data_IF_281063876652
#
_entry.id   IF_281063876652
#
_cell.length_a   1.000
_cell.length_b   1.000
_cell.length_c   1.000
_cell.angle_alpha   90.00
_cell.angle_beta   90.00
_cell.angle_gamma   90.00
#
_symmetry.space_group_name_H-M   'P 1'
#
loop_
_entity.id
_entity.type
_entity.pdbx_description
1 polymer ?
#
# COMPACT_ATOMS: atom_id res chain seq x y z
N UNK A 1 -20.18 7.98 -21.76
CA UNK A 1 -20.18 8.09 -20.03
C UNK A 1 -19.27 8.00 -19.53
N UNK A 2 -18.62 9.07 -18.60
CA UNK A 2 -17.59 8.71 -17.85
C UNK A 2 -18.28 7.97 -16.42
N UNK A 3 -17.41 7.06 -15.96
CA UNK A 3 -18.03 5.74 -15.45
C UNK A 3 -17.42 6.86 -13.90
N UNK A 4 -18.39 7.03 -12.74
CA UNK A 4 -18.51 7.51 -11.68
C UNK A 4 -17.41 7.13 -10.80
N UNK A 5 -16.40 7.54 -10.23
CA UNK A 5 -15.27 6.98 -9.36
C UNK A 5 -16.01 6.14 -8.35
N UNK A 6 -14.81 5.04 -7.81
CA UNK A 6 -15.87 4.24 -6.73
C UNK A 6 -16.00 4.73 -5.52
N UNK A 7 -14.51 5.87 -5.33
CA UNK A 7 -14.27 6.47 -4.45
C UNK A 7 -14.14 7.44 -4.47
N UNK A 8 -14.62 8.82 -3.72
CA UNK A 8 -14.16 10.27 -3.67
C UNK A 8 -13.14 10.45 -2.47
N UNK A 9 -11.88 11.12 -2.31
CA UNK A 9 -11.33 11.86 -1.36
C UNK A 9 -12.46 12.59 -0.26
N UNK A 10 -13.84 13.42 -1.04
CA UNK A 10 -14.46 13.89 -0.22
C UNK A 10 -15.35 13.04 0.85
N UNK A 11 -15.67 11.76 0.28
CA UNK A 11 -16.55 10.39 1.24
C UNK A 11 -14.96 10.26 2.05
N UNK A 12 -14.26 10.27 1.79
CA UNK A 12 -12.66 9.24 3.13
C UNK A 12 -13.15 10.08 3.91
N UNK A 13 -12.80 11.67 3.39
CA UNK A 13 -12.42 12.94 4.34
C UNK A 13 -14.07 12.94 5.54
N UNK A 14 -15.26 12.59 4.65
CA UNK A 14 -15.97 12.70 5.34
C UNK A 14 -15.99 11.45 6.44
N UNK A 15 -15.29 9.80 6.16
CA UNK A 15 -15.41 8.33 6.96
C UNK A 15 -14.42 8.73 8.03
N UNK A 16 -13.30 10.11 7.93
CA UNK A 16 -12.62 10.14 9.07
C UNK A 16 -13.00 10.86 9.73
N UNK A 17 -13.70 12.45 9.20
CA UNK A 17 -14.24 13.57 10.56
C UNK A 17 -15.97 12.96 11.31
N UNK A 18 -16.27 11.60 11.11
CA UNK A 18 -17.15 11.27 11.52
C UNK A 18 -17.01 10.82 13.45
N UNK A 19 -17.84 11.24 14.27
CA UNK A 19 -19.04 11.77 14.27
C UNK A 19 -18.91 13.05 14.05
N UNK A 20 -18.01 13.78 14.67
CA UNK A 20 -17.97 15.69 14.99
C UNK A 20 -17.66 16.43 13.92
N UNK A 21 -16.88 15.70 12.57
CA UNK A 21 -17.16 16.50 11.26
C UNK A 21 -15.88 17.46 11.41
N UNK A 22 -15.37 17.00 12.85
CA UNK A 22 -13.81 18.13 12.90
C UNK A 22 -13.00 16.96 12.92
N UNK A 23 -11.76 17.25 12.85
CA UNK A 23 -10.31 16.51 13.39
C UNK A 23 -10.15 16.38 14.81
N UNK A 24 -10.99 14.78 15.18
CA UNK A 24 -9.49 14.54 16.54
C UNK A 24 -8.26 14.15 16.22
N UNK A 25 -7.69 13.62 17.40
CA UNK A 25 -6.62 13.19 17.70
C UNK A 25 -6.50 12.08 18.58
N UNK A 26 -5.69 11.07 18.26
CA UNK A 26 -5.24 9.80 18.64
C UNK A 26 -5.11 10.39 19.68
N UNK A 27 -5.34 9.46 21.42
CA UNK A 27 -5.37 9.54 22.82
C UNK A 27 -4.16 8.95 23.13
N UNK A 28 -4.47 7.67 22.50
CA UNK A 28 -2.77 6.70 22.40
C UNK A 28 -1.72 6.58 21.92
N UNK A 29 -0.98 6.09 22.06
CA UNK A 29 0.81 6.47 21.32
C UNK A 29 0.44 5.50 19.84
N UNK A 30 -0.14 4.13 20.17
CA UNK A 30 -0.58 3.21 19.02
C UNK A 30 -2.01 2.65 19.64
N UNK A 31 -2.42 2.13 18.47
CA UNK A 31 -3.62 1.28 18.25
C UNK A 31 -3.41 -0.08 17.42
N UNK A 32 -4.39 -1.11 17.94
CA UNK A 32 -4.30 -2.20 17.21
C UNK A 32 -5.58 -1.93 16.02
N UNK A 33 -5.06 -1.46 14.63
CA UNK A 33 -6.37 -1.02 13.63
C UNK A 33 -6.64 -2.22 12.73
N UNK A 34 -6.45 -3.33 12.92
CA UNK A 34 -6.31 -4.61 12.08
C UNK A 34 -5.46 -5.71 12.63
N UNK A 35 -5.90 -7.04 12.76
CA UNK A 35 -5.10 -8.09 13.93
C UNK A 35 -3.66 -8.08 13.07
N UNK A 36 -3.03 -7.86 14.55
CA UNK A 36 -1.32 -7.80 14.23
C UNK A 36 -0.85 -6.68 13.60
N UNK A 37 -1.73 -5.13 13.29
CA UNK A 37 -1.00 -4.72 12.74
C UNK A 37 -1.22 -3.17 13.41
N UNK A 38 -0.81 -2.72 13.85
CA UNK A 38 -0.30 -1.36 14.58
C UNK A 38 -0.17 -0.12 13.93
N UNK A 39 -1.29 0.81 14.53
CA UNK A 39 -0.89 2.50 14.34
C UNK A 39 -0.06 3.17 14.80
N UNK A 40 0.78 3.77 14.91
CA UNK A 40 1.00 5.11 16.00
C UNK A 40 1.92 6.26 15.59
N UNK A 41 1.94 7.10 17.12
CA UNK A 41 3.31 7.78 16.68
C UNK A 41 4.27 7.61 16.63
N UNK A 42 5.25 8.51 16.85
CA UNK A 42 6.70 8.67 16.92
C UNK A 42 7.19 8.15 19.04
N UNK A 43 6.55 8.13 19.22
CA UNK A 43 6.58 8.15 21.37
C UNK A 43 6.73 6.30 21.05
N UNK A 44 5.26 5.57 20.11
CA UNK A 44 5.24 3.99 20.37
C UNK A 44 6.23 3.77 19.59
N UNK A 45 7.13 3.94 19.06
CA UNK A 45 7.69 3.74 18.35
C UNK A 45 9.66 3.62 19.69
N UNK A 46 9.91 4.41 20.45
CA UNK A 46 11.11 4.35 21.21
C UNK A 46 10.62 3.64 22.76
N UNK A 47 9.85 2.51 22.85
CA UNK A 47 9.92 1.94 23.58
C UNK A 47 9.89 0.01 23.29
N UNK A 48 11.07 -0.17 23.21
CA UNK A 48 11.27 -1.53 22.80
C UNK A 48 10.73 -2.72 23.39
N UNK A 49 10.25 -2.59 24.90
CA UNK A 49 10.05 -3.20 26.09
C UNK A 49 8.63 -3.56 25.60
N UNK A 50 7.49 -1.87 25.33
CA UNK A 50 6.63 -2.38 25.06
C UNK A 50 6.23 -2.82 23.79
N UNK A 51 6.86 -2.96 23.10
CA UNK A 51 6.77 -3.16 21.48
C UNK A 51 6.87 -5.01 21.67
N UNK A 52 7.88 -5.30 22.82
CA UNK A 52 8.02 -6.77 22.74
C UNK A 52 6.76 -7.19 23.62
N UNK A 53 6.75 -6.49 24.43
CA UNK A 53 5.00 -7.41 25.27
C UNK A 53 3.83 -7.31 24.57
N UNK A 54 3.70 -6.42 23.27
CA UNK A 54 2.42 -6.39 21.75
C UNK A 54 2.88 -7.42 21.00
N UNK A 55 3.82 -8.24 21.18
CA UNK A 55 4.68 -9.14 20.54
C UNK A 55 4.78 -8.83 18.78
N UNK A 56 5.06 -6.58 18.91
CA UNK A 56 5.94 -6.36 17.76
C UNK A 56 6.98 -6.95 17.06
N UNK A 57 7.91 -7.46 16.30
CA UNK A 57 8.87 -7.86 15.45
C UNK A 57 8.95 -7.08 14.55
N UNK A 58 7.86 -5.79 13.66
CA UNK A 58 8.23 -5.26 13.03
C UNK A 58 8.13 -3.92 12.78
N UNK A 59 8.79 -2.68 12.77
CA UNK A 59 8.83 -1.66 12.64
C UNK A 59 9.01 -0.61 11.24
N UNK A 60 7.73 0.19 10.78
CA UNK A 60 7.89 0.52 9.28
C UNK A 60 7.61 1.88 10.36
N UNK A 61 8.71 2.60 9.37
CA UNK A 61 8.44 4.27 9.48
C UNK A 61 8.16 5.29 8.50
N UNK A 62 7.09 5.41 8.42
CA UNK A 62 6.87 6.17 7.48
C UNK A 62 6.94 7.85 7.54
N UNK A 63 8.13 8.42 8.18
CA UNK A 63 8.89 9.58 8.15
C UNK A 63 9.93 9.57 8.55
N UNK A 64 10.88 8.68 8.34
CA UNK A 64 12.11 8.14 8.32
C UNK A 64 12.73 9.42 7.73
N UNK A 65 13.88 9.95 8.73
CA UNK A 65 14.76 10.56 8.55
C UNK A 65 15.05 12.16 9.64
N UNK A 66 15.73 12.56 9.04
CA UNK A 66 16.24 13.27 9.89
C UNK A 66 16.02 15.45 9.83
N UNK A 67 15.48 15.54 9.06
CA UNK A 67 15.03 17.02 8.90
C UNK A 67 13.99 17.20 9.07
N UNK A 68 13.63 17.65 10.92
CA UNK A 68 12.52 18.03 11.62
C UNK A 68 11.93 19.11 10.84
N UNK A 69 12.28 19.58 9.70
CA UNK A 69 11.45 20.75 8.31
C UNK A 69 10.29 19.92 7.96
N UNK A 70 10.81 19.14 7.72
CA UNK A 70 9.92 17.84 7.01
C UNK A 70 9.13 17.05 7.95
N UNK A 71 8.94 17.24 9.23
CA UNK A 71 8.57 16.15 10.17
C UNK A 71 9.24 14.73 9.97
N UNK A 72 10.27 14.74 9.81
CA UNK A 72 10.98 13.27 9.75
C UNK A 72 11.08 13.11 10.71
N UNK A 73 11.26 12.19 11.16
CA UNK A 73 11.38 11.34 12.64
C UNK A 73 12.69 9.73 12.54
N UNK A 74 13.44 10.49 13.66
CA UNK A 74 14.29 9.13 13.71
C UNK A 74 14.26 8.72 15.54
N UNK A 75 13.69 7.85 15.57
CA UNK A 75 13.14 7.68 17.38
C UNK A 75 14.67 6.71 17.31
N UNK A 76 15.52 5.32 17.32
CA UNK A 76 16.24 5.11 16.90
C UNK A 76 16.79 4.27 15.74
N UNK A 77 17.77 4.55 15.46
CA UNK A 77 18.35 3.72 14.57
C UNK A 77 18.28 2.61 14.22
N UNK A 78 18.30 2.19 12.67
CA UNK A 78 18.57 0.37 12.40
C UNK A 78 18.76 -0.47 13.44
N UNK A 79 19.93 -0.23 13.56
CA UNK A 79 21.21 -0.70 14.57
C UNK A 79 20.34 -1.17 15.34
N UNK A 80 19.87 -0.20 16.37
CA UNK A 80 19.38 -0.35 17.53
C UNK A 80 18.15 -1.23 17.71
N UNK A 81 17.14 -1.16 16.26
CA UNK A 81 16.34 -2.05 16.58
C UNK A 81 16.75 -3.55 16.10
N UNK A 82 17.46 -3.59 15.12
CA UNK A 82 18.16 -5.13 15.13
C UNK A 82 19.24 -5.71 16.50
N UNK A 83 19.54 -4.89 17.33
CA UNK A 83 20.09 -5.77 18.29
C UNK A 83 18.92 -6.00 19.38
N UNK A 84 17.65 -5.07 19.17
CA UNK A 84 16.66 -5.84 19.89
C UNK A 84 15.39 -6.47 19.24
N UNK A 85 16.14 -7.43 17.93
CA UNK A 85 15.48 -8.23 17.43
C UNK A 85 14.53 -8.21 16.49
N UNK A 86 14.17 -6.51 16.28
CA UNK A 86 13.06 -6.16 15.59
C UNK A 86 13.53 -5.70 14.05
N UNK A 87 12.99 -6.41 12.95
CA UNK A 87 13.04 -6.14 11.58
C UNK A 87 12.92 -4.60 11.78
N UNK A 88 13.31 -3.49 10.70
CA UNK A 88 13.46 -2.31 10.39
C UNK A 88 13.09 -1.95 9.28
N UNK A 89 11.83 -1.16 8.71
CA UNK A 89 11.81 -0.51 7.78
C UNK A 89 11.71 1.03 7.59
N UNK A 90 12.39 1.85 7.01
CA UNK A 90 12.05 3.54 6.80
C UNK A 90 11.95 4.21 5.68
N UNK A 91 10.96 4.73 5.52
CA UNK A 91 10.62 5.27 4.40
C UNK A 91 10.91 6.94 4.62
N UNK A 92 11.45 7.67 3.95
CA UNK A 92 11.86 9.15 4.23
C UNK A 92 10.64 9.99 3.20
N UNK A 93 9.37 9.65 3.94
CA UNK A 93 8.06 10.28 3.44
C UNK A 93 7.47 11.49 4.01
N UNK A 94 7.06 12.65 3.10
CA UNK A 94 6.66 13.57 3.52
C UNK A 94 5.41 13.88 3.53
N UNK A 95 5.20 14.61 4.65
CA UNK A 95 3.32 14.32 4.87
C UNK A 95 2.79 15.97 3.53
N UNK A 96 2.86 15.72 2.62
CA UNK A 96 2.64 16.98 1.45
C UNK A 96 1.56 16.18 0.43
N UNK A 97 0.67 17.01 0.34
CA UNK A 97 -0.70 16.44 -1.24
C UNK A 97 0.52 15.79 -2.00
N UNK A 98 1.37 16.80 -2.50
CA UNK A 98 1.98 16.47 -3.47
C UNK A 98 3.24 15.35 -3.69
N UNK A 99 3.65 14.80 -2.49
CA UNK A 99 4.55 13.53 -2.33
C UNK A 99 3.92 12.35 -3.09
N UNK A 100 4.74 11.63 -3.36
CA UNK A 100 4.47 10.48 -4.68
C UNK A 100 4.03 9.13 -3.22
N UNK A 101 3.95 9.39 -2.21
CA UNK A 101 3.48 8.16 -1.95
C UNK A 101 2.99 6.54 -1.88
N UNK A 102 2.50 6.92 -3.00
CA UNK A 102 2.41 5.82 -3.48
C UNK A 102 3.70 4.74 -4.58
N UNK A 103 4.50 5.42 -4.68
CA UNK A 103 5.81 4.35 -5.40
C UNK A 103 6.42 3.72 -4.04
N UNK A 104 5.75 4.18 -2.67
CA UNK A 104 5.93 3.23 -1.69
C UNK A 104 5.24 2.03 -1.07
N UNK A 105 3.87 1.90 -1.48
CA UNK A 105 2.85 1.14 -1.57
C UNK A 105 2.95 -0.48 -1.44
N UNK A 106 3.81 -0.59 -2.75
CA UNK A 106 4.23 -1.76 -2.74
C UNK A 106 5.33 -2.57 -1.81
N UNK A 107 6.16 -1.76 -1.50
CA UNK A 107 7.61 -1.98 -0.74
C UNK A 107 6.92 -2.23 1.27
N UNK A 108 5.45 -1.12 1.31
CA UNK A 108 5.40 -0.96 2.31
C UNK A 108 4.07 -2.20 2.95
N UNK A 109 3.27 -2.40 1.94
CA UNK A 109 2.69 -3.73 2.00
C UNK A 109 3.11 -4.83 2.53
N UNK A 110 4.57 -5.18 1.33
CA UNK A 110 5.31 -6.25 1.55
C UNK A 110 6.04 -6.51 2.85
N UNK A 111 6.25 -5.45 3.64
CA UNK A 111 6.99 -5.49 4.85
C UNK A 111 5.59 -5.66 5.79
N UNK A 112 4.39 -5.35 5.80
CA UNK A 112 3.52 -5.33 6.65
C UNK A 112 3.45 -7.33 7.09
N UNK A 113 2.93 -7.28 5.34
CA UNK A 113 2.66 -9.06 4.98
C UNK A 113 3.70 -9.60 5.99
N UNK A 114 5.14 -9.47 5.31
CA UNK A 114 6.11 -10.42 5.79
C UNK A 114 6.17 -10.35 7.75
N UNK A 115 5.63 -9.48 8.49
CA UNK A 115 5.75 -9.44 9.53
C UNK A 115 4.32 -10.60 10.39
N UNK A 116 3.16 -10.40 9.45
CA UNK A 116 2.37 -11.03 9.97
C UNK A 116 2.72 -12.56 9.55
N UNK A 117 2.97 -13.06 8.14
CA UNK A 117 3.18 -14.03 7.92
C UNK A 117 4.14 -14.89 8.86
N UNK A 118 5.36 -14.12 9.76
CA UNK A 118 6.46 -14.28 10.37
C UNK A 118 5.71 -14.59 11.90
N UNK A 119 4.19 -14.56 11.89
CA UNK A 119 3.15 -14.64 13.30
C UNK A 119 3.71 -13.39 13.96
N UNK A 120 3.87 -12.43 13.93
CA UNK A 120 4.70 -11.01 14.64
C UNK A 120 3.54 -9.94 14.23
N UNK A 121 3.38 -8.98 15.42
CA UNK A 121 2.95 -8.04 14.77
C UNK A 121 4.18 -6.75 14.74
N UNK A 122 3.00 -5.69 13.73
CA UNK A 122 3.84 -4.77 13.32
C UNK A 122 3.42 -3.72 13.27
N UNK A 123 3.91 -2.08 13.65
CA UNK A 123 4.03 -1.20 13.82
C UNK A 123 4.39 -0.35 12.75
N UNK A 124 3.26 0.51 12.13
CA UNK A 124 3.37 1.12 11.56
C UNK A 124 3.25 2.48 12.17
N UNK A 125 4.76 3.45 12.18
CA UNK A 125 3.96 4.64 12.82
C UNK A 125 4.64 6.20 11.78
N UNK A 126 4.38 7.22 12.10
CA UNK A 126 4.79 8.66 11.37
C UNK A 126 5.36 9.08 12.45
N UNK A 127 5.66 10.87 12.41
CA UNK A 127 5.61 11.69 13.46
C UNK A 127 4.22 11.43 14.57
N UNK A 128 2.68 11.61 13.83
CA UNK A 128 1.49 11.62 14.65
C UNK A 128 0.41 10.58 14.43
N UNK A 129 0.89 9.40 13.83
CA UNK A 129 0.00 7.70 13.53
C UNK A 129 -1.56 8.55 12.68
N UNK A 130 -1.19 9.65 12.26
CA UNK A 130 -2.75 10.10 11.46
C UNK A 130 -2.75 10.38 10.00
N UNK A 131 -1.67 10.44 9.36
CA UNK A 131 -1.89 10.29 7.40
C UNK A 131 -0.47 9.70 6.93
N UNK A 132 0.19 9.90 6.59
CA UNK A 132 1.29 8.98 6.18
C UNK A 132 0.99 7.49 6.41
N UNK A 133 1.34 7.40 7.76
CA UNK A 133 1.12 5.64 8.22
C UNK A 133 -0.07 5.41 7.60
N UNK A 134 -0.91 6.16 8.15
CA UNK A 134 -2.44 5.43 8.00
C UNK A 134 -2.67 5.13 6.80
N UNK A 135 -2.06 6.17 5.56
CA UNK A 135 -2.33 5.74 4.27
C UNK A 135 -1.59 4.51 3.93
N UNK A 136 -0.18 4.06 4.34
CA UNK A 136 0.17 2.54 3.85
C UNK A 136 -0.72 1.72 4.74
N UNK A 137 -1.49 1.92 6.09
CA UNK A 137 -2.05 0.86 6.29
C UNK A 137 -3.31 0.68 5.46
N UNK A 138 -3.48 1.80 5.21
CA UNK A 138 -4.94 1.51 4.14
C UNK A 138 -4.48 0.85 3.02
N UNK A 139 -3.51 1.19 2.21
CA UNK A 139 -2.57 0.54 1.36
C UNK A 139 -2.84 -1.12 1.07
N UNK A 140 -2.52 -1.43 2.34
CA UNK A 140 -2.41 -2.86 2.58
C UNK A 140 -3.49 -3.32 2.61
N UNK A 141 -4.45 -3.23 3.73
CA UNK A 141 -6.17 -3.31 3.84
C UNK A 141 -6.93 -3.66 2.32
N UNK A 142 -6.24 -2.83 1.56
CA UNK A 142 -7.15 -2.70 -0.14
C UNK A 142 -6.60 -3.80 -0.96
N UNK A 143 -4.80 -3.98 -0.87
CA UNK A 143 -4.28 -4.93 -1.54
C UNK A 143 -4.18 -5.83 -1.41
N UNK A 144 -4.03 -6.44 0.33
CA UNK A 144 -3.42 -7.59 0.67
C UNK A 144 -4.91 -8.23 0.98
N UNK A 145 -5.60 -7.51 1.67
CA UNK A 145 -7.31 -7.87 2.36
C UNK A 145 -7.98 -7.79 1.50
N UNK A 146 -7.89 -6.67 0.29
CA UNK A 146 -9.14 -6.69 -0.41
C UNK A 146 -10.21 -6.63 -0.39
N UNK A 147 -10.34 -5.02 0.78
CA UNK A 147 -11.21 -4.48 1.10
C UNK A 147 -11.40 -3.09 0.32
N UNK A 148 -12.81 -2.90 -0.06
CA UNK A 148 -12.89 -1.34 -0.56
C UNK A 148 -12.25 -0.30 0.28
N UNK A 149 -11.69 0.63 -0.32
CA UNK A 149 -11.07 1.71 0.36
C UNK A 149 -12.45 2.20 1.62
N UNK A 150 -13.58 2.69 1.41
CA UNK A 150 -14.21 3.24 2.20
C UNK A 150 -14.05 2.41 3.06
N UNK A 151 -14.24 1.13 3.30
CA UNK A 151 -14.23 -0.41 4.43
C UNK A 151 -13.15 -0.38 4.84
N UNK A 152 -12.38 0.00 4.33
CA UNK A 152 -10.75 -0.25 4.65
C UNK A 152 -10.95 1.13 6.04
N UNK A 153 -10.91 2.44 5.50
CA UNK A 153 -10.78 3.44 6.00
C UNK A 153 -11.75 3.34 7.06
N UNK A 154 -12.91 2.97 7.00
CA UNK A 154 -13.80 2.90 8.63
C UNK A 154 -12.95 1.81 9.56
N UNK A 155 -12.67 0.52 8.97
CA UNK A 155 -12.08 0.03 10.19
C UNK A 155 -10.59 0.36 10.59
N UNK A 156 -10.11 0.87 10.23
CA UNK A 156 -8.88 1.82 10.40
C UNK A 156 -9.21 3.00 11.83
N UNK A 157 -9.97 3.77 11.34
CA UNK A 157 -10.92 5.09 12.19
C UNK A 157 -11.62 4.66 12.87
N UNK A 158 -12.27 3.31 12.83
CA UNK A 158 -13.18 2.99 14.27
C UNK A 158 -12.11 2.80 15.73
N UNK A 159 -10.54 2.39 15.63
CA UNK A 159 -10.08 2.17 16.22
C UNK A 159 -8.79 3.25 16.65
N UNK A 160 -8.39 4.27 16.00
CA UNK A 160 -7.91 5.30 15.83
C UNK A 160 -8.52 6.58 14.61
N UNK A 161 -8.06 7.64 15.68
CA UNK A 161 -8.17 8.62 14.71
C UNK A 161 -7.31 9.27 13.63
N UNK A 162 -7.56 9.07 12.45
CA UNK A 162 -6.71 9.23 11.43
C UNK A 162 -7.33 10.15 10.30
N UNK A 163 -6.85 10.64 9.36
CA UNK A 163 -7.09 11.85 8.60
C UNK A 163 -5.43 11.92 7.62
N UNK A 164 -4.88 11.14 6.51
CA UNK A 164 -4.46 11.50 5.66
C UNK A 164 -4.95 12.47 4.64
N UNK A 165 -3.71 13.01 4.35
CA UNK A 165 -3.68 14.32 3.54
C UNK A 165 -4.55 14.08 2.37
N UNK A 166 -5.12 15.16 1.67
CA UNK A 166 -6.07 14.84 0.55
C UNK A 166 -5.15 14.37 -0.66
N UNK A 167 -3.92 14.71 -0.91
CA UNK A 167 -3.47 14.18 -2.16
C UNK A 167 -2.44 12.59 -1.74
N UNK A 168 -2.75 12.14 -0.46
CA UNK A 168 -2.96 10.67 0.03
C UNK A 168 -4.02 9.81 -0.37
N UNK A 169 -5.48 10.36 -0.01
CA UNK A 169 -6.33 10.12 -0.10
C UNK A 169 -7.22 9.67 -1.44
N UNK A 170 -6.05 10.60 -2.47
CA UNK A 170 -6.56 10.49 -3.86
C UNK A 170 -5.91 9.56 -4.72
N UNK A 171 -4.62 9.24 -3.97
CA UNK A 171 -3.94 7.97 -4.46
C UNK A 171 -4.12 6.74 -4.02
N UNK A 172 -5.30 6.66 -3.15
CA UNK A 172 -6.00 5.33 -2.95
C UNK A 172 -6.73 5.25 -3.47
N UNK A 173 -7.29 6.27 -3.46
CA UNK A 173 -8.36 5.93 -4.65
C UNK A 173 -7.93 5.54 -5.81
N UNK A 174 -6.82 6.16 -6.21
CA UNK A 174 -6.52 5.53 -7.89
C UNK A 174 -6.13 4.08 -7.56
N UNK A 175 -5.28 3.62 -6.30
CA UNK A 175 -4.81 2.38 -6.12
C UNK A 175 -6.34 1.15 -6.19
N UNK A 176 -7.23 1.96 -5.37
CA UNK A 176 -8.60 0.74 -5.55
C UNK A 176 -9.78 1.06 -6.88
N UNK A 177 -9.16 1.83 -7.68
CA UNK A 177 -9.90 1.86 -9.34
C UNK A 177 -8.77 0.88 -9.93
N UNK A 178 -7.64 1.19 -10.04
CA UNK A 178 -6.70 0.64 -10.60
C UNK A 178 -6.81 -1.11 -10.14
N UNK A 179 -7.11 -1.66 -9.25
CA UNK A 179 -7.16 -3.00 -8.69
C UNK A 179 -9.05 -3.57 -8.40
N UNK A 180 -9.60 -2.57 -8.84
CA UNK A 180 -11.03 -3.16 -9.00
C UNK A 180 -11.22 -3.03 -11.14
N UNK A 181 -10.44 -2.34 -11.38
CA UNK A 181 -10.89 -2.57 -12.76
C UNK A 181 -9.55 -4.10 -13.30
N UNK A 182 -8.46 -4.10 -12.34
CA UNK A 182 -7.53 -5.66 -12.43
C UNK A 182 -9.19 -6.99 -12.28
N UNK A 183 -9.83 -6.93 -11.34
CA UNK A 183 -10.81 -7.93 -10.26
C UNK A 183 -11.62 -7.86 -11.69
N UNK A 184 -12.61 -6.89 -12.52
CA UNK A 184 -13.10 -6.60 -13.85
C UNK A 184 -12.54 -7.72 -15.09
N UNK A 185 -10.89 -7.62 -14.92
CA UNK A 185 -10.12 -8.50 -16.33
C UNK A 185 -9.93 -9.50 -15.93
N UNK A 186 -10.24 -9.83 -14.12
CA UNK A 186 -9.51 -11.40 -14.20
C UNK A 186 -11.15 -12.27 -14.27
N UNK A 187 -12.50 -11.53 -13.77
CA UNK A 187 -13.33 -11.99 -14.14
C UNK A 187 -14.57 -12.11 -15.37
N UNK A 188 -14.02 -11.00 -15.80
CA UNK A 188 -14.04 -11.18 -17.17
C UNK A 188 -13.31 -11.82 -18.68
N UNK A 189 -13.78 -12.45 -19.53
CA UNK A 189 -12.74 -13.03 -20.72
C UNK A 189 -11.27 -11.72 -20.75
N UNK A 190 -10.42 -12.31 -20.82
CA UNK A 190 -9.40 -11.54 -20.58
C UNK A 190 -9.21 -10.17 -21.78
N UNK A 191 -9.01 -9.07 -20.68
CA UNK A 191 -9.02 -7.59 -20.88
C UNK A 191 -7.11 -7.11 -21.04
N UNK A 192 -6.48 -6.68 -22.08
CA UNK A 192 -5.16 -6.80 -22.34
C UNK A 192 -4.49 -5.21 -22.15
N UNK A 193 -3.96 -5.09 -21.19
CA UNK A 193 -3.34 -3.60 -21.49
C UNK A 193 -1.61 -3.75 -21.82
N UNK A 194 -1.21 -2.65 -23.15
CA UNK A 194 0.02 -2.48 -23.92
C UNK A 194 0.69 -1.61 -22.70
N UNK A 195 1.82 -1.81 -22.95
CA UNK A 195 3.06 -0.87 -22.32
C UNK A 195 4.35 -0.15 -23.67
N UNK A 196 3.91 0.99 -23.60
CA UNK A 196 4.60 1.99 -24.66
C UNK A 196 6.19 1.43 -25.19
N UNK A 197 6.69 0.62 -24.61
CA UNK A 197 8.11 0.11 -25.01
C UNK A 197 8.42 -1.51 -24.95
N UNK A 198 7.46 -2.20 -25.29
CA UNK A 198 7.90 -3.65 -26.36
C UNK A 198 7.82 -4.83 -25.29
N UNK A 199 6.56 -6.21 -25.93
CA UNK A 199 6.24 -6.92 -26.15
C UNK A 199 5.71 -7.43 -24.73
N UNK A 200 4.37 -7.43 -24.42
CA UNK A 200 3.71 -8.37 -23.73
C UNK A 200 4.48 -9.82 -23.12
N UNK A 201 4.57 -10.69 -21.78
CA UNK A 201 5.36 -11.83 -21.72
C UNK A 201 4.07 -12.48 -21.45
N UNK A 202 2.67 -12.48 -21.58
CA UNK A 202 1.90 -13.14 -21.57
C UNK A 202 2.03 -13.40 -23.16
N UNK A 203 1.99 -15.05 -23.35
CA UNK A 203 1.80 -15.84 -24.67
C UNK A 203 0.64 -15.36 -25.55
N UNK A 204 -0.99 -15.70 -25.10
CA UNK A 204 -2.07 -15.09 -25.63
C UNK A 204 -1.89 -13.43 -26.12
N UNK A 205 -1.38 -12.83 -25.08
CA UNK A 205 -0.97 -11.09 -25.71
C UNK A 205 -0.40 -11.28 -27.15
N UNK A 206 1.02 -11.77 -27.02
CA UNK A 206 1.67 -12.12 -27.83
C UNK A 206 0.86 -12.56 -29.18
N UNK A 207 0.13 -13.98 -28.73
CA UNK A 207 -0.80 -13.94 -29.80
C UNK A 207 -1.35 -13.37 -30.84
N UNK A 208 -2.17 -12.73 -29.66
CA UNK A 208 -3.14 -11.56 -30.73
C UNK A 208 -2.86 -10.53 -30.88
N UNK A 209 -1.87 -9.86 -30.85
CA UNK A 209 -0.84 -8.76 -31.39
C UNK A 209 -0.80 -9.33 -33.24
N UNK A 210 -0.03 -10.42 -32.73
CA UNK A 210 0.71 -11.79 -33.79
C UNK A 210 -0.45 -11.85 -35.28
N UNK A 211 -1.51 -12.30 -34.24
CA UNK A 211 -2.80 -12.43 -35.75
C UNK A 211 -3.24 -11.49 -35.69
N UNK A 212 -3.23 -9.92 -35.45
CA UNK A 212 -4.72 -8.54 -35.53
C UNK A 212 -3.79 -7.84 -36.03
N UNK A 213 -2.33 -7.49 -35.61
CA UNK A 213 -1.66 -6.11 -36.44
C UNK A 213 -0.96 -6.77 -37.09
N UNK A 214 0.07 -7.68 -37.29
CA UNK A 214 1.16 -8.11 -38.25
C UNK A 214 0.39 -9.22 -39.15
N UNK A 215 -1.09 -9.47 -39.16
CA UNK A 215 -1.92 -10.21 -39.99
C UNK A 215 -1.46 -12.02 -39.78
N UNK A 216 -0.66 -12.60 -38.95
CA UNK A 216 -0.73 -13.68 -39.28
C UNK A 216 -1.09 -14.76 -38.86
N UNK A 217 -1.44 -15.79 -39.42
CA UNK A 217 -2.42 -17.06 -39.34
C UNK A 217 -1.98 -17.75 -37.76
N UNK A 218 -3.43 -17.92 -37.61
CA UNK A 218 -3.15 -18.46 -35.88
C UNK A 218 -1.80 -19.59 -35.46
N UNK A 219 -2.13 -20.58 -36.64
CA UNK A 219 -1.17 -21.83 -36.47
C UNK A 219 0.35 -20.88 -36.99
N UNK A 220 0.84 -19.81 -37.59
CA UNK A 220 2.35 -19.31 -37.55
C UNK A 220 2.13 -18.43 -36.43
N UNK A 221 1.31 -17.57 -36.01
CA UNK A 221 1.57 -16.65 -34.67
C UNK A 221 1.92 -17.89 -33.36
N UNK A 222 1.33 -19.06 -33.29
CA UNK A 222 1.24 -20.25 -32.36
C UNK A 222 2.72 -20.74 -32.17
N UNK A 223 3.27 -21.02 -33.37
CA UNK A 223 4.52 -21.54 -33.60
C UNK A 223 5.55 -20.45 -33.24
N UNK A 224 5.53 -19.09 -33.19
CA UNK A 224 6.12 -17.93 -32.89
C UNK A 224 6.18 -17.73 -31.63
N UNK A 225 5.34 -17.68 -31.10
CA UNK A 225 5.26 -17.60 -29.20
C UNK A 225 5.75 -18.67 -28.61
N UNK A 226 5.71 -20.01 -29.23
CA UNK A 226 6.18 -21.49 -28.22
C UNK A 226 7.66 -21.23 -28.47
N UNK A 227 8.23 -21.07 -29.95
CA UNK A 227 9.96 -21.01 -30.10
C UNK A 227 10.33 -19.99 -29.13
N UNK A 228 9.69 -18.71 -28.83
CA UNK A 228 10.76 -18.11 -28.01
C UNK A 228 10.15 -18.18 -26.34
N UNK A 229 9.43 -19.14 -26.32
CA UNK A 229 9.22 -19.87 -24.68
C UNK A 229 10.63 -20.97 -24.10
N UNK A 230 10.78 -21.63 -25.54
CA UNK A 230 12.17 -22.41 -25.54
C UNK A 230 13.18 -21.90 -25.44
N UNK A 231 13.64 -20.89 -26.29
CA UNK A 231 14.81 -19.93 -26.45
C UNK A 231 15.03 -19.24 -24.80
N UNK A 232 14.00 -19.30 -23.83
CA UNK A 232 14.47 -18.29 -22.63
C UNK A 232 14.52 -19.63 -21.39
N UNK A 233 14.50 -21.05 -21.66
CA UNK A 233 14.35 -21.97 -20.84
C UNK A 233 15.67 -22.73 -20.84
N UNK A 234 16.59 -22.39 -21.55
CA UNK A 234 18.22 -22.52 -21.46
C UNK A 234 18.97 -21.49 -20.61
#
# INVERSE_FOLDING_TARGET
MQLEPLCTVSELRGICLWPSGTQEFPTEDCDEVYPGIFLGNAASASDIEKLNLMNIGYVLNAAHGLDASLNMIQVLSPEEYQLSGIVFLGIPAIDMMSYPLNSHFGTAVSFIKEGLVAGKGVLVHCKQGISRSAALVLAYLVQEEGLELQEATRVVRSRREILPNDGFLMQLCELNEFLNNKKGLSSGKGVLVHCKQGISRSAGLVLAYLVQEEELELQKATRVVMSRREMMGS
#
